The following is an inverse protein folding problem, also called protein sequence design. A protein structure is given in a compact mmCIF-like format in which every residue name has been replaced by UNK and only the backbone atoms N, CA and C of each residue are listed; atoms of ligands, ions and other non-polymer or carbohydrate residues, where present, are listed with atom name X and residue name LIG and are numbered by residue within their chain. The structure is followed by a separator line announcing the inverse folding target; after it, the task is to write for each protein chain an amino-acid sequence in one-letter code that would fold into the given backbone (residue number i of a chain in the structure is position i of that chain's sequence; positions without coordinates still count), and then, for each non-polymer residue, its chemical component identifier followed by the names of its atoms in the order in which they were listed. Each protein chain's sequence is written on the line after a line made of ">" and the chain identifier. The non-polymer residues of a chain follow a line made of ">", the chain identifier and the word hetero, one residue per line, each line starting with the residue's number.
data_IF_329351573902
#
_entry.id   IF_329351573902
#
_cell.length_a   1.000
_cell.length_b   1.000
_cell.length_c   1.000
_cell.angle_alpha   90.00
_cell.angle_beta   90.00
_cell.angle_gamma   90.00
#
_symmetry.space_group_name_H-M   'P 1'
#
loop_
_entity.id
_entity.type
_entity.pdbx_description
1 polymer ?
#
# COMPACT_ATOMS: atom_id res chain seq x y z
N UNK A 1 5.95 9.36 1.53
CA UNK A 1 6.04 8.16 1.99
C UNK A 1 7.47 7.71 2.27
N UNK A 2 7.64 6.82 3.33
CA UNK A 2 9.13 6.70 3.54
C UNK A 2 9.16 5.48 3.48
N UNK A 3 10.13 4.20 3.40
CA UNK A 3 10.79 3.37 3.10
C UNK A 3 11.15 2.10 4.18
N UNK A 4 10.62 1.09 4.37
CA UNK A 4 10.45 0.71 5.62
C UNK A 4 10.78 -0.66 5.53
N UNK A 5 11.36 -1.51 6.34
CA UNK A 5 11.85 -2.64 5.74
C UNK A 5 11.13 -3.91 7.03
N UNK A 6 10.35 -4.58 6.46
CA UNK A 6 9.43 -5.54 7.31
C UNK A 6 9.51 -7.18 7.22
N UNK A 7 9.93 -7.81 8.36
CA UNK A 7 10.15 -9.06 7.81
C UNK A 7 8.38 -10.15 8.14
N UNK A 8 8.68 -10.68 7.19
CA UNK A 8 7.33 -11.87 6.68
C UNK A 8 7.58 -13.06 6.45
N UNK A 9 6.78 -14.13 7.15
CA UNK A 9 7.10 -15.36 6.75
C UNK A 9 6.71 -15.78 5.57
N UNK A 10 7.38 -16.42 4.90
CA UNK A 10 7.32 -17.31 3.36
C UNK A 10 5.60 -17.12 2.73
N UNK A 11 5.33 -18.00 4.04
CA UNK A 11 3.51 -18.30 3.66
C UNK A 11 2.82 -16.50 3.53
N UNK A 12 3.15 -16.07 4.56
CA UNK A 12 2.70 -14.29 4.03
C UNK A 12 2.97 -13.69 3.01
N UNK A 13 4.39 -13.92 2.85
CA UNK A 13 4.93 -13.09 1.29
C UNK A 13 4.13 -13.94 -0.02
N UNK A 14 3.78 -14.97 -0.13
CA UNK A 14 2.90 -15.59 -1.21
C UNK A 14 1.69 -15.52 -0.59
N UNK A 15 1.26 -15.49 0.17
CA UNK A 15 -0.17 -14.69 0.20
C UNK A 15 -0.50 -13.23 -0.25
N UNK A 16 0.49 -12.98 0.50
CA UNK A 16 0.52 -11.03 -0.25
C UNK A 16 0.64 -10.94 -1.67
N UNK A 17 1.65 -11.92 -2.21
CA UNK A 17 1.98 -11.57 -3.88
C UNK A 17 0.36 -12.19 -4.45
N UNK A 18 -0.31 -13.06 -4.34
CA UNK A 18 -1.63 -13.82 -4.87
C UNK A 18 -2.59 -12.87 -5.25
N UNK A 19 -2.58 -12.39 -3.62
CA UNK A 19 -3.66 -11.03 -3.99
C UNK A 19 -3.12 -10.08 -4.57
N UNK A 20 -2.10 -9.32 -4.13
CA UNK A 20 -1.42 -8.50 -5.03
C UNK A 20 -1.51 -8.86 -6.40
N UNK A 21 -1.41 -10.13 -7.54
CA UNK A 21 -1.89 -10.44 -8.57
C UNK A 21 -3.23 -10.01 -9.26
N UNK A 22 -4.31 -10.80 -8.03
CA UNK A 22 -5.25 -11.00 -8.12
C UNK A 22 -6.08 -9.51 -7.82
N UNK A 23 -5.93 -8.76 -7.77
CA UNK A 23 -6.61 -6.86 -7.37
C UNK A 23 -5.27 -6.24 -8.46
N UNK A 24 -4.78 -6.74 -9.23
CA UNK A 24 -3.68 -6.17 -10.25
C UNK A 24 -2.78 -4.60 -8.98
N UNK A 25 -2.62 -5.07 -8.02
CA UNK A 25 -2.04 -3.44 -7.50
C UNK A 25 -0.52 -4.56 -6.71
N UNK A 26 0.48 -3.25 -6.44
CA UNK A 26 1.55 -3.67 -5.91
C UNK A 26 1.65 -4.21 -4.50
N UNK A 27 2.41 -4.90 -4.02
CA UNK A 27 2.33 -5.64 -2.48
C UNK A 27 2.22 -4.58 -1.47
N UNK A 28 3.14 -3.51 -2.18
CA UNK A 28 3.49 -2.39 -0.59
C UNK A 28 1.91 -1.56 -1.03
N UNK A 29 1.38 -1.40 -1.56
CA UNK A 29 0.01 -0.70 -1.61
C UNK A 29 -1.29 -1.56 -0.70
N UNK A 30 -0.78 -3.32 -1.33
CA UNK A 30 -1.34 -3.95 -0.25
C UNK A 30 -1.04 -4.01 1.06
N UNK A 31 0.02 -3.79 1.54
CA UNK A 31 0.40 -3.68 2.96
C UNK A 31 -0.15 -2.33 3.82
N UNK A 32 0.22 -1.35 2.90
CA UNK A 32 -0.49 0.13 2.94
C UNK A 32 -1.95 0.27 3.55
N UNK A 33 -2.93 -0.62 2.58
CA UNK A 33 -4.39 -0.63 2.68
C UNK A 33 -4.97 -1.79 4.04
N UNK A 34 -3.77 -2.40 4.25
CA UNK A 34 -4.08 -3.31 5.29
C UNK A 34 -3.68 -2.71 6.60
N UNK A 35 -2.87 -2.10 6.87
CA UNK A 35 -2.49 -1.23 7.78
C UNK A 35 -3.55 -0.02 8.36
N UNK A 36 -3.86 1.01 7.15
CA UNK A 36 -4.86 1.54 7.03
C UNK A 36 -6.27 1.26 7.79
N UNK A 37 -6.99 -0.15 7.04
CA UNK A 37 -7.87 -0.60 7.77
C UNK A 37 -7.64 -0.92 9.05
N UNK A 38 -6.44 -1.98 9.75
CA UNK A 38 -6.14 -1.86 11.19
C UNK A 38 -6.07 -0.73 11.58
N UNK A 39 -5.64 0.29 11.69
CA UNK A 39 -5.28 1.59 12.44
C UNK A 39 -6.75 2.30 12.91
N UNK A 40 -7.57 2.24 11.16
CA UNK A 40 -9.04 3.09 11.35
C UNK A 40 -9.82 2.06 11.96
N UNK A 41 -9.68 1.00 12.62
CA UNK A 41 -10.27 0.15 13.49
C UNK A 41 -9.95 0.32 15.03
N UNK A 42 -8.56 0.47 15.15
CA UNK A 42 -8.00 0.73 16.07
C UNK A 42 -8.47 1.98 16.98
N UNK A 43 -7.96 3.21 16.25
CA UNK A 43 -8.39 4.55 16.33
C UNK A 43 -9.49 5.50 15.49
N UNK A 44 -10.51 5.77 15.47
CA UNK A 44 -11.35 6.42 15.00
C UNK A 44 -11.14 7.36 14.10
N UNK A 45 -10.26 8.13 15.22
CA UNK A 45 -9.74 9.39 14.54
C UNK A 45 -8.79 9.26 13.21
N UNK A 46 -8.11 8.02 12.90
CA UNK A 46 -7.28 7.69 12.21
C UNK A 46 -7.63 8.24 10.90
N UNK A 47 -7.12 8.96 10.27
CA UNK A 47 -7.64 9.68 8.92
C UNK A 47 -6.58 8.80 7.95
N UNK A 48 -7.03 7.47 6.72
CA UNK A 48 -5.65 7.51 6.15
C UNK A 48 -5.10 8.31 4.97
N UNK A 49 -4.16 7.78 4.53
CA UNK A 49 -3.44 9.46 3.83
C UNK A 49 -4.07 8.72 2.26
N UNK A 50 -4.76 9.87 1.85
CA UNK A 50 -4.75 9.86 0.42
C UNK A 50 -3.69 9.31 -0.55
N UNK A 51 -3.78 8.38 -1.66
CA UNK A 51 -2.97 7.39 -2.55
C UNK A 51 -1.84 8.14 -3.19
N UNK A 52 -0.43 8.60 -3.10
CA UNK A 52 0.68 9.30 -3.83
C UNK A 52 -0.37 9.48 -4.65
N UNK A 53 -0.77 10.30 -5.54
CA UNK A 53 -0.97 10.61 -6.82
C UNK A 53 0.34 9.87 -7.77
N UNK A 54 0.25 8.88 -8.12
CA UNK A 54 1.31 8.76 -9.62
C UNK A 54 1.50 9.99 -10.09
N UNK A 55 2.62 10.46 -10.16
CA UNK A 55 2.64 11.50 -10.82
C UNK A 55 3.12 11.65 -12.35
N UNK A 56 2.00 11.75 -12.77
CA UNK A 56 2.13 11.84 -14.00
C UNK A 56 3.19 12.88 -14.17
N UNK A 57 4.32 12.32 -14.91
CA UNK A 57 5.52 12.90 -15.48
C UNK A 57 5.09 14.30 -16.44
N UNK A 58 4.80 15.61 -15.86
CA UNK A 58 4.52 16.75 -16.71
C UNK A 58 5.62 16.68 -17.99
N UNK A 59 4.32 15.91 -19.05
CA UNK A 59 5.07 16.28 -20.39
C UNK A 59 4.53 17.83 -20.62
N UNK A 60 5.99 18.38 -20.65
CA UNK A 60 6.08 20.14 -20.86
C UNK A 60 6.04 20.26 -22.59
N UNK A 61 5.07 20.51 -23.32
CA UNK A 61 5.57 21.01 -24.72
C UNK A 61 5.83 22.85 -24.65
N UNK A 62 6.44 23.24 -25.04
CA UNK A 62 6.86 24.64 -25.48
C UNK A 62 8.07 25.51 -24.67
#
# INVERSE_FOLDING_TARGET
>A
MKRVNIYLTDKQIERLHQRAVKEGIPRAELVRRALDTFLAWDDPTYIPSPRPQLRNAHSSPG
#
